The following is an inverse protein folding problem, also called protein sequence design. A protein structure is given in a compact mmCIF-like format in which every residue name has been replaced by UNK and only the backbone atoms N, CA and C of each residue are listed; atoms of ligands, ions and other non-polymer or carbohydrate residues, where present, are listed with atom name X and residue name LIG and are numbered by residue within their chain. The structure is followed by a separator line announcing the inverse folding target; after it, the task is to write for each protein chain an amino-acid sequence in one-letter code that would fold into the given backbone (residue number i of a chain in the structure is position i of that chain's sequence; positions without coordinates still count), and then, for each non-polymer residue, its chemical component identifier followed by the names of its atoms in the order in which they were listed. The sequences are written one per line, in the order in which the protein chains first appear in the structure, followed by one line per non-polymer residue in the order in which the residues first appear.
data_IF_881378863655
#
_entry.id   IF_881378863655
#
_cell.length_a   1.000
_cell.length_b   1.000
_cell.length_c   1.000
_cell.angle_alpha   90.00
_cell.angle_beta   90.00
_cell.angle_gamma   90.00
#
_symmetry.space_group_name_H-M   'P 1'
#
loop_
_entity.id
_entity.type
_entity.pdbx_description
1 polymer ?
#
# COMPACT_ATOMS: atom_id res chain seq x y z
N UNK A 1 -4.07 19.91 -10.28
CA UNK A 1 -5.17 21.16 -10.78
C UNK A 1 -3.84 22.34 -11.34
N UNK A 2 -3.98 22.79 -12.33
CA UNK A 2 -2.91 23.58 -13.19
C UNK A 2 -3.95 24.70 -13.67
N UNK A 3 -3.91 25.67 -13.28
CA UNK A 3 -4.52 27.20 -13.38
C UNK A 3 -3.59 28.21 -14.46
N UNK A 4 -4.47 28.77 -15.54
CA UNK A 4 -3.99 29.30 -16.52
C UNK A 4 -4.53 30.43 -16.80
N UNK A 5 -3.47 31.52 -16.94
CA UNK A 5 -2.17 31.53 -17.18
C UNK A 5 -1.50 31.19 -15.91
N UNK A 6 -0.29 31.30 -15.68
CA UNK A 6 0.70 30.58 -16.33
C UNK A 6 0.64 29.39 -17.30
N UNK A 7 0.05 28.10 -16.12
CA UNK A 7 -0.06 26.63 -16.66
C UNK A 7 0.99 25.52 -16.07
N UNK A 8 1.47 26.48 -14.85
CA UNK A 8 1.92 25.23 -13.47
C UNK A 8 1.27 24.71 -12.93
N UNK A 9 1.61 23.43 -12.73
CA UNK A 9 0.64 22.37 -12.02
C UNK A 9 0.79 23.06 -10.24
N UNK A 10 -0.34 23.40 -9.49
CA UNK A 10 -0.10 23.83 -7.98
C UNK A 10 0.11 23.01 -7.32
N UNK A 11 -1.42 21.64 -7.74
CA UNK A 11 -1.58 20.70 -6.71
C UNK A 11 -1.43 19.65 -7.73
N UNK A 12 -0.73 18.72 -6.88
CA UNK A 12 -0.20 17.25 -7.59
C UNK A 12 -1.17 15.95 -6.35
N UNK A 13 -1.37 15.03 -7.29
CA UNK A 13 -2.16 13.87 -6.33
C UNK A 13 -1.49 13.34 -5.26
N UNK A 14 -1.47 13.26 -4.22
CA UNK A 14 -0.95 12.96 -3.20
C UNK A 14 -0.35 13.61 -1.89
N UNK A 15 -0.76 14.93 -2.63
CA UNK A 15 -0.04 16.43 -1.82
C UNK A 15 -1.20 17.10 -0.65
N UNK A 16 -0.95 17.01 0.55
CA UNK A 16 -1.31 17.69 1.42
C UNK A 16 -2.11 19.14 1.18
N UNK A 17 -3.45 19.01 1.43
CA UNK A 17 -3.87 20.64 1.24
C UNK A 17 -3.96 21.72 2.18
N UNK A 18 -3.41 22.28 2.35
CA UNK A 18 -3.62 23.66 3.52
C UNK A 18 -3.78 25.17 3.44
N UNK A 19 -4.48 25.31 4.36
CA UNK A 19 -5.04 26.66 3.79
C UNK A 19 -4.66 27.78 3.32
N UNK A 20 -3.07 27.77 3.50
CA UNK A 20 -2.22 28.69 2.77
C UNK A 20 -2.33 28.29 1.33
N UNK A 21 -2.42 27.66 0.64
CA UNK A 21 -2.45 26.63 -0.67
C UNK A 21 -3.54 27.37 -1.20
N UNK A 22 -4.97 26.87 -0.87
CA UNK A 22 -6.60 27.36 -0.65
C UNK A 22 -6.07 29.00 -0.54
N UNK A 23 -5.77 29.87 -0.09
CA UNK A 23 -5.73 31.16 -0.21
C UNK A 23 -4.69 31.44 -1.29
N UNK A 24 -3.94 30.83 -1.73
CA UNK A 24 -2.74 30.97 -2.88
C UNK A 24 -3.70 30.86 -4.14
N UNK A 25 -4.31 30.23 -3.82
CA UNK A 25 -5.46 29.57 -5.56
C UNK A 25 -6.22 30.69 -5.61
N UNK A 26 -6.80 31.53 -4.53
CA UNK A 26 -7.82 32.06 -4.52
C UNK A 26 -7.54 33.46 -4.57
N UNK A 27 -6.13 33.69 -5.18
CA UNK A 27 -5.82 34.93 -5.34
C UNK A 27 -5.37 35.12 -6.60
N UNK A 28 -5.23 34.18 -7.02
CA UNK A 28 -4.30 34.03 -8.86
C UNK A 28 -5.59 34.46 -9.49
N UNK A 29 -4.72 35.05 -10.49
CA UNK A 29 -5.58 35.76 -11.26
C UNK A 29 -5.46 34.78 -12.76
N UNK A 30 -6.44 33.76 -13.01
CA UNK A 30 -6.45 32.83 -13.73
C UNK A 30 -8.03 33.16 -14.48
N UNK A 31 -7.58 32.64 -15.82
CA UNK A 31 -8.70 32.51 -16.74
C UNK A 31 -10.01 31.15 -16.64
N UNK A 32 -8.72 30.49 -16.59
CA UNK A 32 -9.43 28.86 -16.39
C UNK A 32 -8.60 28.26 -15.54
N UNK A 33 -8.92 27.15 -14.91
CA UNK A 33 -8.16 25.90 -13.94
C UNK A 33 -8.88 24.63 -14.62
N UNK A 34 -7.65 23.84 -14.86
CA UNK A 34 -7.62 22.51 -15.47
C UNK A 34 -7.45 21.71 -14.04
N UNK A 35 -8.68 20.69 -14.48
CA UNK A 35 -9.04 19.47 -13.30
C UNK A 35 -9.55 20.18 -11.91
N UNK A 36 -10.29 21.11 -12.30
CA UNK A 36 -10.98 21.53 -10.98
C UNK A 36 -12.82 21.56 -11.90
N UNK A 37 -13.52 21.36 -10.79
CA UNK A 37 -15.07 21.41 -11.63
C UNK A 37 -15.70 22.39 -10.76
N UNK A 38 -16.26 23.54 -10.81
CA UNK A 38 -16.67 24.46 -10.11
C UNK A 38 -18.14 24.18 -9.26
N UNK A 39 -18.82 23.06 -9.69
CA UNK A 39 -20.03 22.54 -9.00
C UNK A 39 -19.78 21.16 -8.13
N UNK A 40 -18.73 21.12 -8.25
CA UNK A 40 -18.25 19.87 -7.56
C UNK A 40 -16.72 20.24 -6.54
N UNK A 41 -16.24 21.23 -6.75
CA UNK A 41 -15.34 21.76 -5.63
C UNK A 41 -13.87 20.79 -5.98
N UNK A 42 -13.04 21.22 -5.13
CA UNK A 42 -11.45 20.18 -5.40
C UNK A 42 -12.27 18.49 -5.03
N UNK A 43 -11.26 17.64 -5.99
CA UNK A 43 -11.47 16.36 -5.07
C UNK A 43 -10.51 16.04 -4.37
N UNK A 44 -10.39 15.88 -2.78
CA UNK A 44 -9.95 15.48 -2.27
C UNK A 44 -9.99 14.08 -1.01
N UNK A 45 -9.36 13.60 -0.45
CA UNK A 45 -9.11 12.59 0.66
C UNK A 45 -9.15 13.09 1.78
N UNK A 46 -10.86 12.74 2.46
CA UNK A 46 -10.89 13.32 3.73
C UNK A 46 -10.42 12.37 4.36
N UNK A 47 -10.24 12.93 6.08
CA UNK A 47 -9.38 11.98 7.17
C UNK A 47 -10.42 10.56 7.31
N UNK A 48 -11.17 10.69 7.17
CA UNK A 48 -12.42 9.12 6.94
C UNK A 48 -11.84 8.37 6.31
N UNK A 49 -11.64 8.94 5.24
CA UNK A 49 -11.65 8.30 3.72
C UNK A 49 -10.42 7.46 3.57
N UNK A 50 -9.61 8.04 4.19
CA UNK A 50 -7.96 8.00 4.07
C UNK A 50 -7.58 6.31 5.46
N UNK A 51 -8.67 6.94 6.66
CA UNK A 51 -8.28 5.67 7.34
C UNK A 51 -9.46 4.74 7.28
N UNK A 52 -10.12 4.71 6.22
CA UNK A 52 -10.94 3.25 5.52
C UNK A 52 -10.32 3.08 4.73
N UNK A 53 -9.38 3.22 4.01
CA UNK A 53 -8.44 3.24 2.82
C UNK A 53 -7.65 2.09 3.81
N UNK A 54 -6.76 2.75 4.68
CA UNK A 54 -5.75 2.12 5.73
C UNK A 54 -6.18 0.60 6.23
N UNK A 55 -7.62 0.80 7.14
CA UNK A 55 -8.24 -0.57 7.40
C UNK A 55 -8.01 -1.02 6.70
N UNK A 56 -8.29 -1.20 5.34
CA UNK A 56 -8.61 -2.33 4.15
C UNK A 56 -7.16 -2.66 3.89
N UNK A 57 -6.56 -1.91 3.78
CA UNK A 57 -5.04 -2.33 3.26
C UNK A 57 -4.53 -3.17 4.03
N UNK A 58 -4.23 -3.02 5.71
CA UNK A 58 -3.94 -3.69 6.59
C UNK A 58 -5.07 -5.30 6.59
N UNK A 59 -6.08 -4.95 6.29
CA UNK A 59 -7.13 -6.41 5.93
C UNK A 59 -6.84 -7.42 5.09
N UNK A 60 -6.07 -6.93 3.76
CA UNK A 60 -5.88 -7.34 3.26
C UNK A 60 -4.30 -7.85 3.34
N UNK A 61 -3.09 -7.00 3.59
CA UNK A 61 -1.90 -7.62 3.97
C UNK A 61 -2.47 -8.79 5.32
N UNK A 62 -3.00 -8.95 6.14
CA UNK A 62 -3.04 -9.91 7.36
C UNK A 62 -3.71 -11.09 6.82
N UNK A 63 -4.75 -10.73 5.85
CA UNK A 63 -4.72 -12.26 5.14
C UNK A 63 -4.15 -12.86 4.06
N UNK A 64 -3.30 -12.40 3.64
CA UNK A 64 -2.53 -12.81 2.83
C UNK A 64 -1.12 -13.51 3.89
N UNK A 65 -1.10 -13.18 4.48
CA UNK A 65 0.11 -13.47 5.78
C UNK A 65 -0.52 -15.04 6.52
N UNK A 66 -1.78 -15.20 6.66
CA UNK A 66 -2.20 -16.48 7.22
C UNK A 66 -2.22 -17.56 6.31
N UNK A 67 -1.84 -18.41 5.32
CA UNK A 67 -1.86 -18.83 4.25
C UNK A 67 -1.14 -19.74 4.22
N UNK A 68 0.25 -19.82 5.18
CA UNK A 68 1.25 -20.97 5.13
C UNK A 68 1.21 -21.64 6.96
N UNK A 69 0.02 -22.44 6.80
CA UNK A 69 0.14 -23.65 7.45
C UNK A 69 1.33 -25.17 7.24
N UNK A 70 2.43 -24.63 7.30
CA UNK A 70 3.13 -25.91 6.62
C UNK A 70 3.99 -26.37 8.24
N UNK A 71 3.23 -26.81 9.02
CA UNK A 71 4.09 -27.34 10.15
C UNK A 71 5.06 -28.29 10.47
N UNK A 72 6.23 -27.73 10.79
CA UNK A 72 7.36 -29.00 10.91
C UNK A 72 6.82 -30.42 11.56
N UNK A 73 7.08 -31.13 10.44
CA UNK A 73 6.74 -32.49 11.10
C UNK A 73 7.72 -33.59 12.00
N UNK A 74 6.82 -33.73 13.25
CA UNK A 74 7.68 -34.33 14.11
C UNK A 74 8.13 -35.90 13.60
N UNK A 75 9.39 -35.59 13.43
CA UNK A 75 10.45 -36.70 13.03
C UNK A 75 10.72 -37.95 14.56
N UNK A 76 9.82 -38.45 14.37
CA UNK A 76 10.08 -39.97 15.32
C UNK A 76 11.46 -40.70 14.61
N UNK A 77 12.48 -41.06 15.18
CA UNK A 77 13.47 -41.46 14.57
C UNK A 77 13.51 -43.00 14.18
N UNK A 78 13.67 -43.56 12.91
CA UNK A 78 13.95 -44.60 12.44
C UNK A 78 15.23 -44.90 12.09
N UNK A 79 15.83 -46.10 13.08
CA UNK A 79 16.68 -46.32 13.25
C UNK A 79 17.11 -47.81 11.85
N UNK A 80 17.58 -47.45 10.66
CA UNK A 80 18.48 -48.25 9.53
C UNK A 80 19.29 -49.08 9.96
N UNK A 81 19.52 -50.39 10.10
CA UNK A 81 19.94 -51.49 10.38
C UNK A 81 20.49 -51.68 9.09
N UNK A 82 21.77 -51.65 8.85
CA UNK A 82 22.68 -52.59 7.59
C UNK A 82 23.38 -53.52 7.81
N UNK A 83 22.07 -54.73 7.13
CA UNK A 83 22.81 -55.70 6.67
C UNK A 83 23.67 -55.68 5.74
N UNK A 84 24.78 -56.78 5.93
CA UNK A 84 25.21 -57.90 6.11
C UNK A 84 26.98 -58.07 5.32
N UNK A 85 27.50 -59.10 6.12
CA UNK A 85 28.19 -59.81 5.82
C UNK A 85 30.06 -59.80 5.39
N UNK A 86 31.00 -60.16 6.69
CA UNK A 86 31.83 -60.74 6.33
C UNK A 86 32.35 -61.29 6.99
N UNK A 87 32.93 -62.68 7.19
CA UNK A 87 33.10 -64.22 8.05
C UNK A 87 33.67 -64.08 8.99
N UNK A 88 34.22 -64.51 10.12
CA UNK A 88 35.35 -64.91 10.72
C UNK A 88 36.31 -65.77 10.99
N UNK A 89 37.63 -65.22 11.15
CA UNK A 89 38.74 -66.38 11.27
C UNK A 89 38.71 -66.38 12.29
N UNK A 90 39.44 -67.51 13.28
CA UNK A 90 39.55 -67.70 14.54
C UNK A 90 40.45 -66.84 15.22
#
# INVERSE_FOLDING_TARGET
MVPYPPGFPVLVPGQVVSKEIIYFLAQLDVKEIHGYNHDLGLSVFTQEALARLEAKRSAVTSASSNGNGSGPATGAEQTLVANEHTVPVN
#
